data_IF_437299710605
#
_entry.id   IF_437299710605
#
_cell.length_a   1.000
_cell.length_b   1.000
_cell.length_c   1.000
_cell.angle_alpha   90.00
_cell.angle_beta   90.00
_cell.angle_gamma   90.00
#
_symmetry.space_group_name_H-M   'P 1'
#
loop_
_entity.id
_entity.type
_entity.pdbx_description
1 polymer ?
#
# COMPACT_ATOMS: atom_id res chain seq x y z
N UNK A 1 -9.31 3.02 -8.13
CA UNK A 1 -8.74 1.98 -7.09
C UNK A 1 -8.78 2.36 -6.04
N UNK A 2 -9.32 1.33 -4.97
CA UNK A 2 -9.40 1.59 -3.25
C UNK A 2 -7.70 1.50 -2.90
N UNK A 3 -7.18 1.77 -1.47
CA UNK A 3 -6.21 1.50 -0.64
C UNK A 3 -6.48 -0.40 -0.70
N UNK A 4 -7.66 -0.72 -0.41
CA UNK A 4 -7.77 -2.06 -0.61
C UNK A 4 -7.37 -3.11 -1.62
N UNK A 5 -7.63 -3.08 -2.99
CA UNK A 5 -7.49 -3.19 -4.19
C UNK A 5 -5.69 -3.05 -4.45
N UNK A 6 -4.96 -1.85 -3.77
CA UNK A 6 -3.89 -1.60 -4.30
C UNK A 6 -3.40 -2.41 -3.40
N UNK A 7 -3.33 -2.41 -2.12
CA UNK A 7 -2.68 -3.31 -1.09
C UNK A 7 -2.87 -4.90 -1.71
N UNK A 8 -4.15 -4.93 -2.42
CA UNK A 8 -4.37 -6.59 -2.89
C UNK A 8 -3.15 -6.97 -4.18
N UNK A 9 -3.18 -6.00 -4.84
CA UNK A 9 -2.31 -5.92 -5.88
C UNK A 9 -0.92 -5.88 -5.70
N UNK A 10 -0.37 -5.05 -5.24
CA UNK A 10 1.02 -5.06 -4.35
C UNK A 10 1.32 -6.15 -3.80
N UNK A 11 0.30 -7.23 -3.38
CA UNK A 11 0.58 -8.60 -2.57
C UNK A 11 0.92 -9.50 -3.75
N UNK A 12 -0.09 -9.47 -4.69
CA UNK A 12 0.17 -10.49 -5.15
C UNK A 12 1.78 -10.41 -6.52
N UNK A 13 2.09 -8.71 -6.84
CA UNK A 13 2.78 -8.59 -7.41
C UNK A 13 4.55 -8.50 -6.51
N UNK A 14 4.22 -8.99 -5.40
CA UNK A 14 5.48 -9.20 -4.35
C UNK A 14 5.78 -10.61 -4.19
N UNK A 15 4.71 -11.25 -4.52
CA UNK A 15 4.57 -12.78 -4.44
C UNK A 15 4.77 -13.31 -5.86
N UNK A 16 4.69 -12.61 -7.11
CA UNK A 16 5.05 -12.99 -7.91
C UNK A 16 6.81 -12.35 -7.98
N UNK A 17 6.90 -11.58 -7.64
CA UNK A 17 8.78 -11.11 -7.80
C UNK A 17 9.49 -11.60 -6.86
N UNK A 18 8.95 -12.00 -6.06
CA UNK A 18 9.44 -13.33 -4.63
C UNK A 18 10.01 -12.12 -3.65
N UNK A 19 9.11 -10.82 -3.63
CA UNK A 19 9.79 -9.91 -2.66
C UNK A 19 8.73 -9.89 -1.19
N UNK A 20 8.92 -9.71 -0.21
CA UNK A 20 8.31 -9.49 0.84
C UNK A 20 7.29 -8.69 1.13
N UNK A 21 5.92 -8.53 0.99
CA UNK A 21 5.05 -7.18 1.43
C UNK A 21 4.57 -7.65 2.98
N UNK A 22 4.65 -6.70 3.69
CA UNK A 22 4.19 -6.78 4.92
C UNK A 22 3.12 -5.46 4.72
N UNK A 23 1.95 -5.66 5.20
CA UNK A 23 1.17 -4.47 6.32
C UNK A 23 0.70 -4.20 7.48
N UNK A 24 1.07 -3.35 7.75
CA UNK A 24 1.15 -2.81 9.04
C UNK A 24 -0.08 -1.77 9.65
N UNK A 25 -0.97 -1.76 9.93
CA UNK A 25 -2.27 -1.41 10.53
C UNK A 25 -1.82 -0.43 11.80
N UNK A 26 -0.77 -0.94 12.46
CA UNK A 26 -0.66 -0.65 13.99
C UNK A 26 0.20 1.00 14.09
N UNK A 27 0.69 1.30 12.87
CA UNK A 27 1.56 2.56 12.42
C UNK A 27 0.44 3.73 11.98
N UNK A 28 -0.62 3.56 12.21
CA UNK A 28 -1.54 4.60 11.79
C UNK A 28 -2.51 5.19 12.47
N UNK A 29 -1.97 6.39 13.08
CA UNK A 29 -3.14 7.10 13.91
C UNK A 29 -4.71 7.15 12.83
N UNK A 30 -5.27 6.46 12.96
CA UNK A 30 -6.91 6.55 12.40
C UNK A 30 -6.56 5.20 11.13
N UNK A 31 -7.68 5.30 10.29
CA UNK A 31 -7.64 4.27 9.31
C UNK A 31 -6.24 3.71 8.26
N UNK A 32 -5.24 4.62 9.07
CA UNK A 32 -4.19 4.34 7.81
C UNK A 32 -3.46 3.51 8.06
N UNK A 33 -2.71 2.92 6.80
CA UNK A 33 -2.45 1.49 7.00
C UNK A 33 -0.91 1.63 6.88
N UNK A 34 0.68 1.02 6.80
CA UNK A 34 1.75 0.83 6.02
C UNK A 34 1.91 -0.65 5.44
N UNK A 35 1.97 0.20 3.86
CA UNK A 35 2.81 -1.09 3.37
C UNK A 35 4.10 -1.11 3.13
N UNK A 36 5.04 -2.28 3.38
CA UNK A 36 5.99 -2.21 3.13
C UNK A 36 6.40 -3.29 1.76
N UNK A 37 7.32 -3.39 0.81
CA UNK A 37 7.38 -3.84 -0.53
C UNK A 37 8.86 -3.68 -0.46
N UNK A 38 9.48 -5.08 0.16
CA UNK A 38 11.34 -5.38 0.21
C UNK A 38 11.24 -4.17 1.37
N UNK A 39 12.45 -3.61 0.83
CA UNK A 39 13.19 -2.34 1.37
C UNK A 39 12.46 -0.84 1.27
N UNK A 40 11.36 -0.92 0.03
CA UNK A 40 10.83 0.59 0.71
C UNK A 40 9.31 0.51 1.22
N UNK A 41 8.68 1.35 1.57
CA UNK A 41 7.22 1.49 1.92
C UNK A 41 6.61 2.59 1.91
N UNK A 42 5.15 2.13 1.83
CA UNK A 42 4.33 3.56 1.41
C UNK A 42 3.18 3.76 2.46
N UNK A 43 2.94 4.52 2.63
CA UNK A 43 1.42 5.21 3.50
C UNK A 43 0.26 4.99 3.04
N UNK A 44 -0.30 4.16 2.46
CA UNK A 44 -2.39 3.98 2.41
C UNK A 44 -3.50 4.53 3.35
N UNK A 45 -3.77 5.75 3.39
CA UNK A 45 -4.30 6.42 4.13
C UNK A 45 -5.71 5.70 3.38
N UNK A 46 -7.12 6.08 4.53
CA UNK A 46 -8.14 5.21 4.43
C UNK A 46 -8.56 4.11 3.39
N UNK A 47 -7.99 3.08 3.21
CA UNK A 47 -8.24 1.84 2.54
C UNK A 47 -9.37 1.63 1.94
N UNK A 48 -10.29 2.06 2.76
CA UNK A 48 -11.83 2.32 1.82
C UNK A 48 -12.47 3.11 0.92
N UNK A 49 -11.56 4.13 0.57
CA UNK A 49 -11.88 5.07 0.12
C UNK A 49 -10.57 5.01 -1.49
N UNK A 50 -11.68 5.72 -2.25
CA UNK A 50 -10.75 5.56 -3.47
C UNK A 50 -9.55 6.40 -3.52
N UNK A 51 -8.65 5.91 -4.47
CA UNK A 51 -7.31 6.59 -4.15
C UNK A 51 -7.19 7.94 -5.59
N UNK A 52 -6.98 8.59 -5.03
CA UNK A 52 -6.60 10.13 -6.39
C UNK A 52 -6.05 9.70 -7.00
N UNK A 53 -5.74 9.63 -8.69
CA UNK A 53 -4.27 9.94 -8.97
C UNK A 53 -3.13 10.07 -9.00
N UNK A 54 -2.97 11.38 -8.47
CA UNK A 54 -1.85 11.87 -7.87
C UNK A 54 -1.21 10.68 -6.10
N UNK A 55 -2.21 10.66 -5.49
CA UNK A 55 -1.53 9.83 -4.53
C UNK A 55 -1.59 8.60 -4.89
N UNK A 56 -2.41 8.01 -5.81
CA UNK A 56 -1.56 6.23 -6.59
C UNK A 56 -0.32 6.68 -7.30
N UNK A 57 0.10 7.96 -7.52
CA UNK A 57 1.47 7.97 -8.37
C UNK A 57 1.96 7.83 -6.85
N UNK A 58 2.15 9.01 -6.26
CA UNK A 58 3.30 9.21 -5.29
C UNK A 58 3.50 7.82 -4.53
N UNK A 59 2.52 7.12 -4.21
CA UNK A 59 3.15 5.92 -3.27
C UNK A 59 3.44 4.58 -4.22
N UNK A 60 3.36 4.60 -5.57
CA UNK A 60 4.40 4.07 -6.57
C UNK A 60 5.73 4.70 -6.97
N UNK A 61 5.98 5.44 -6.48
CA UNK A 61 7.44 6.53 -6.69
C UNK A 61 8.17 6.09 -5.82
N UNK A 62 8.09 5.53 -4.18
CA UNK A 62 8.98 5.64 -3.05
C UNK A 62 10.30 4.45 -3.62
#
# INVERSE_FOLDING_TARGET
MTGHEFIRKVKALGKDRGLPVRLDASRGKGSHQTLYFGAVFTVVRNPKDELKTGTFHAMCVQ
#
